data_IF_405147154380
#
_entry.id   IF_405147154380
#
_cell.length_a   1.000
_cell.length_b   1.000
_cell.length_c   1.000
_cell.angle_alpha   90.00
_cell.angle_beta   90.00
_cell.angle_gamma   90.00
#
_symmetry.space_group_name_H-M   'P 1'
#
loop_
_entity.id
_entity.type
_entity.pdbx_description
1 polymer ?
#
# COMPACT_ATOMS: atom_id res chain seq x y z
N UNK A 1 12.62 -16.70 23.32
CA UNK A 1 13.52 -15.29 22.38
C UNK A 1 14.02 -15.85 21.39
N UNK A 2 13.04 -15.63 20.08
CA UNK A 2 13.70 -16.20 19.21
C UNK A 2 13.10 -15.02 18.00
N UNK A 3 14.79 -14.18 17.11
CA UNK A 3 13.91 -13.55 16.06
C UNK A 3 14.32 -11.92 16.41
N UNK A 4 15.23 -11.69 17.11
CA UNK A 4 16.14 -10.12 16.82
C UNK A 4 16.79 -9.95 15.11
N UNK A 5 16.54 -10.94 14.29
CA UNK A 5 17.66 -10.93 12.98
C UNK A 5 16.61 -10.75 12.13
N UNK A 6 14.97 -10.29 12.47
CA UNK A 6 14.11 -9.75 10.90
C UNK A 6 14.39 -8.89 10.69
N UNK A 7 15.38 -7.47 10.74
CA UNK A 7 14.93 -6.15 11.03
C UNK A 7 16.21 -5.58 9.51
N UNK A 8 17.41 -5.85 9.52
CA UNK A 8 18.47 -5.33 8.96
C UNK A 8 18.22 -4.79 7.65
N UNK A 9 17.38 -5.40 6.74
CA UNK A 9 17.70 -5.28 5.52
C UNK A 9 16.54 -5.67 4.61
N UNK A 10 15.16 -5.47 5.25
CA UNK A 10 14.06 -5.06 5.01
C UNK A 10 13.50 -3.61 5.01
N UNK A 11 13.19 -3.66 3.74
CA UNK A 11 12.82 -2.10 3.11
C UNK A 11 11.75 -1.66 2.63
N UNK A 12 11.27 -0.73 3.95
CA UNK A 12 9.54 -0.33 3.96
C UNK A 12 9.60 0.49 2.89
N UNK A 13 9.12 1.28 2.24
CA UNK A 13 8.61 2.80 1.62
C UNK A 13 7.04 2.63 1.80
N UNK A 14 7.32 4.11 1.95
CA UNK A 14 5.68 4.57 2.35
C UNK A 14 5.75 4.47 3.42
N UNK A 15 6.00 4.45 4.20
CA UNK A 15 5.52 4.10 5.58
C UNK A 15 5.26 5.30 6.15
N UNK A 16 5.63 6.32 6.05
CA UNK A 16 4.65 7.96 6.08
C UNK A 16 3.20 8.10 5.65
N UNK A 17 2.99 7.35 4.32
CA UNK A 17 1.62 7.03 4.01
C UNK A 17 1.07 5.94 5.09
N UNK A 18 1.43 5.22 5.09
CA UNK A 18 0.70 3.99 6.29
C UNK A 18 0.31 4.54 7.30
N UNK A 19 1.56 5.73 8.16
CA UNK A 19 0.49 6.46 9.49
C UNK A 19 0.42 7.46 9.25
N UNK A 20 -0.03 7.96 7.71
CA UNK A 20 -1.07 8.90 7.30
C UNK A 20 -2.50 8.36 7.04
N UNK A 21 -2.14 7.03 7.04
CA UNK A 21 -3.70 6.25 6.40
C UNK A 21 -4.54 6.14 7.99
N UNK A 22 -3.46 5.17 8.85
CA UNK A 22 -3.63 5.27 9.82
C UNK A 22 -4.29 6.31 10.31
N UNK A 23 -3.63 7.86 10.79
CA UNK A 23 -4.07 8.77 11.30
C UNK A 23 -5.46 9.41 10.85
N UNK A 24 -6.04 9.13 9.83
CA UNK A 24 -6.85 9.43 8.63
C UNK A 24 -8.27 8.34 9.05
N UNK A 25 -7.74 7.18 9.66
CA UNK A 25 -8.94 5.85 9.77
C UNK A 25 -8.78 6.39 11.29
N UNK A 26 -8.18 6.38 12.04
CA UNK A 26 -8.61 6.94 13.65
C UNK A 26 -9.05 8.32 13.60
N UNK A 27 -8.95 9.16 12.94
CA UNK A 27 -9.73 10.76 12.81
C UNK A 27 -11.02 10.36 12.21
N UNK A 28 -11.53 9.58 11.11
CA UNK A 28 -12.45 8.99 10.65
C UNK A 28 -13.60 8.25 11.82
N UNK A 29 -12.98 7.58 12.93
CA UNK A 29 -13.76 6.60 14.16
C UNK A 29 -13.94 7.60 14.90
N UNK A 30 -12.91 8.46 15.48
CA UNK A 30 -13.19 9.71 16.48
C UNK A 30 -14.28 10.32 15.75
N UNK A 31 -14.52 10.68 14.28
CA UNK A 31 -15.39 12.28 13.86
C UNK A 31 -16.71 11.13 13.86
N UNK A 32 -16.87 10.11 13.53
CA UNK A 32 -17.86 8.59 13.85
C UNK A 32 -18.81 9.08 14.88
N UNK A 33 -17.98 8.42 15.97
CA UNK A 33 -17.93 8.18 17.35
C UNK A 33 -18.21 9.37 17.95
N UNK A 34 -18.08 10.68 17.46
CA UNK A 34 -18.30 11.78 18.15
C UNK A 34 -19.90 12.40 17.80
N UNK A 35 -20.09 12.07 16.08
CA UNK A 35 -21.59 12.31 15.70
C UNK A 35 -22.70 10.72 16.14
N UNK A 36 -22.35 10.14 16.33
CA UNK A 36 -23.00 8.89 16.84
C UNK A 36 -23.29 9.51 18.68
N UNK A 37 -22.11 9.84 19.22
CA UNK A 37 -22.50 10.39 20.72
C UNK A 37 -23.85 11.40 20.39
N UNK A 38 -23.08 12.60 19.81
CA UNK A 38 -24.39 13.76 19.00
C UNK A 38 -25.65 13.63 18.88
N UNK A 39 -25.74 12.14 18.10
CA UNK A 39 -27.23 11.77 17.72
C UNK A 39 -28.02 10.79 19.01
N UNK A 40 -27.18 10.23 19.39
CA UNK A 40 -27.85 9.77 20.71
C UNK A 40 -28.33 11.04 22.35
N UNK A 41 -27.77 11.56 21.96
CA UNK A 41 -27.65 12.87 22.37
C UNK A 41 -29.14 13.77 22.39
N UNK A 42 -29.36 13.97 21.21
CA UNK A 42 -30.55 14.44 20.14
C UNK A 42 -31.35 13.85 20.63
N UNK A 43 -31.12 12.11 20.28
CA UNK A 43 -32.38 11.40 20.77
C UNK A 43 -33.40 11.36 21.94
N UNK A 44 -32.19 12.10 23.18
CA UNK A 44 -32.51 12.23 24.73
C UNK A 44 -33.27 13.42 24.54
N UNK A 45 -32.55 14.52 23.92
CA UNK A 45 -33.40 15.81 23.94
C UNK A 45 -34.43 16.03 22.64
N UNK A 46 -35.80 14.90 23.20
CA UNK A 46 -36.69 14.98 22.25
C UNK A 46 -36.73 15.53 20.92
N UNK A 47 -36.93 14.74 19.68
CA UNK A 47 -37.40 14.86 18.99
C UNK A 47 -38.72 15.78 18.54
N UNK A 48 -38.90 17.18 19.56
CA UNK A 48 -39.56 17.76 19.54
C UNK A 48 -39.67 18.89 18.41
N UNK A 49 -38.33 19.50 17.62
CA UNK A 49 -38.42 20.73 17.06
C UNK A 49 -36.95 20.26 16.16
N UNK A 50 -37.02 18.80 15.25
CA UNK A 50 -36.01 19.15 14.21
C UNK A 50 -36.63 19.96 12.97
N UNK A 51 -36.19 20.89 12.85
CA UNK A 51 -36.26 21.64 11.67
C UNK A 51 -35.39 22.01 10.70
N UNK A 52 -35.57 22.00 9.18
CA UNK A 52 -34.95 21.72 8.28
C UNK A 52 -32.97 21.81 8.79
N UNK A 53 -32.53 22.25 9.26
CA UNK A 53 -31.44 23.01 9.88
C UNK A 53 -30.64 21.40 10.24
N UNK A 54 -31.50 21.03 11.29
CA UNK A 54 -31.11 19.46 11.74
C UNK A 54 -31.40 17.96 10.75
N UNK A 55 -31.85 18.66 9.58
CA UNK A 55 -32.25 17.43 8.36
C UNK A 55 -30.61 17.71 7.86
N UNK A 56 -30.60 18.99 7.15
CA UNK A 56 -29.46 19.70 6.32
C UNK A 56 -28.02 19.00 7.11
N UNK A 57 -27.91 19.22 8.81
CA UNK A 57 -26.48 18.65 9.26
C UNK A 57 -26.37 17.73 9.15
N UNK A 58 -27.30 16.57 9.22
CA UNK A 58 -27.45 15.42 9.12
C UNK A 58 -26.67 14.74 7.89
N UNK A 59 -27.57 15.73 6.88
CA UNK A 59 -27.13 15.05 5.51
C UNK A 59 -25.59 15.87 4.74
N UNK A 60 -25.08 17.16 5.81
CA UNK A 60 -23.50 17.06 5.78
C UNK A 60 -22.77 16.23 6.02
N UNK A 61 -23.33 15.63 7.20
CA UNK A 61 -22.39 15.12 7.81
C UNK A 61 -22.24 13.51 7.13
N UNK A 62 -23.20 12.65 6.94
CA UNK A 62 -23.26 11.43 5.93
C UNK A 62 -22.74 12.04 4.64
N UNK A 63 -22.44 12.79 3.75
CA UNK A 63 -22.68 13.68 2.94
C UNK A 63 -20.49 13.23 2.82
N UNK A 64 -20.17 14.17 4.39
CA UNK A 64 -18.84 14.38 4.58
C UNK A 64 -17.99 12.90 4.95
N UNK A 65 -18.97 12.32 5.45
CA UNK A 65 -18.29 10.77 5.70
C UNK A 65 -18.14 9.93 4.23
N UNK A 66 -19.38 9.79 3.83
CA UNK A 66 -19.02 9.35 2.39
C UNK A 66 -17.58 9.90 1.15
N UNK A 67 -17.38 11.08 1.60
CA UNK A 67 -16.22 11.66 0.92
C UNK A 67 -14.81 11.03 1.57
N UNK A 68 -14.93 10.93 2.75
CA UNK A 68 -14.14 10.44 3.49
C UNK A 68 -13.40 9.16 3.34
N UNK A 69 -14.41 8.18 3.34
CA UNK A 69 -14.41 7.51 3.04
C UNK A 69 -14.35 6.83 1.50
N UNK A 70 -14.97 7.23 0.30
CA UNK A 70 -13.84 7.87 -0.97
C UNK A 70 -12.93 8.02 -0.81
N UNK A 71 -12.37 8.85 -0.28
CA UNK A 71 -11.17 9.55 -0.65
C UNK A 71 -9.92 8.19 0.43
N UNK A 72 -10.28 7.82 1.33
CA UNK A 72 -9.46 6.77 1.68
C UNK A 72 -9.54 5.61 0.78
N UNK A 73 -10.73 5.08 0.40
CA UNK A 73 -10.52 3.64 -0.50
C UNK A 73 -9.63 4.29 -1.86
N UNK A 74 -10.01 5.06 -2.35
CA UNK A 74 -9.21 5.56 -3.86
C UNK A 74 -7.76 5.99 -3.09
N UNK A 75 -7.16 6.57 -1.94
CA UNK A 75 -6.16 6.70 -2.09
C UNK A 75 -5.14 5.36 -1.44
N UNK A 76 -5.40 4.36 -0.29
CA UNK A 76 -5.45 3.58 -0.04
C UNK A 76 -4.60 2.66 -1.57
N UNK A 77 -5.94 2.61 -2.26
CA UNK A 77 -5.53 1.61 -3.72
C UNK A 77 -4.28 2.65 -4.55
N UNK A 78 -4.19 4.01 -4.16
CA UNK A 78 -2.94 4.19 -5.04
C UNK A 78 -1.74 4.54 -4.36
N UNK A 79 -1.70 4.12 -3.19
CA UNK A 79 -0.81 4.09 -1.77
C UNK A 79 -0.43 3.30 -0.96
N UNK A 80 -0.40 2.32 -2.02
CA UNK A 80 -0.54 0.85 -0.81
C UNK A 80 1.26 0.63 -0.39
N UNK A 81 1.56 0.64 0.64
CA UNK A 81 3.21 0.77 1.19
C UNK A 81 3.85 -0.40 0.71
N UNK A 82 5.16 -0.32 0.41
CA UNK A 82 5.67 -1.28 -0.61
C UNK A 82 6.80 -1.71 0.54
N UNK A 83 6.69 -3.71 1.05
CA UNK A 83 7.48 -4.01 2.02
C UNK A 83 8.33 -4.80 1.45
N UNK A 84 9.43 -4.92 1.17
CA UNK A 84 10.82 -5.41 0.25
C UNK A 84 11.51 -6.03 1.12
N UNK A 85 11.57 -7.59 1.11
CA UNK A 85 12.49 -8.40 1.85
C UNK A 85 13.35 -8.91 0.83
N UNK A 86 14.19 -9.54 1.56
CA UNK A 86 15.50 -10.15 0.68
C UNK A 86 15.10 -11.07 -0.39
N UNK A 87 13.77 -11.98 0.02
CA UNK A 87 13.76 -13.19 -0.61
C UNK A 87 12.17 -12.97 -1.50
N UNK A 88 11.37 -11.55 -1.15
CA UNK A 88 10.38 -11.37 -1.96
C UNK A 88 10.00 -10.25 -1.66
N UNK A 89 8.89 -9.75 -2.24
CA UNK A 89 8.33 -8.20 -2.59
C UNK A 89 7.08 -8.32 -2.09
N UNK A 90 6.51 -7.55 -1.41
CA UNK A 90 4.98 -7.52 -1.03
C UNK A 90 3.78 -6.32 -1.23
N UNK A 91 3.29 -5.92 -1.65
CA UNK A 91 2.53 -4.86 -2.51
C UNK A 91 1.26 -5.14 -2.94
N UNK A 92 -0.24 -4.38 -3.14
CA UNK A 92 -1.02 -4.12 -3.80
C UNK A 92 -0.54 -4.30 -5.45
N UNK A 93 -0.49 -5.41 -6.22
CA UNK A 93 -0.32 -5.55 -7.36
C UNK A 93 -0.95 -5.46 -8.25
N UNK A 94 -1.07 -4.65 -9.61
CA UNK A 94 -2.09 -5.15 -10.66
C UNK A 94 -1.38 -6.51 -11.35
N UNK A 95 -2.72 -7.67 -11.83
CA UNK A 95 -1.97 -8.60 -12.62
C UNK A 95 -3.54 -8.48 -13.50
N UNK A 96 -3.42 -8.95 -14.53
CA UNK A 96 -4.59 -9.25 -15.83
C UNK A 96 -6.04 -8.12 -15.33
N UNK A 97 -5.93 -7.08 -15.19
CA UNK A 97 -6.58 -5.93 -14.85
C UNK A 97 -7.69 -6.29 -12.95
N UNK A 98 -6.91 -6.77 -12.51
CA UNK A 98 -7.46 -7.30 -10.57
C UNK A 98 -6.26 -6.27 -9.96
N UNK A 99 -6.57 -5.46 -9.20
CA UNK A 99 -5.71 -4.93 -7.74
C UNK A 99 -5.86 -5.85 -7.25
N UNK A 100 -4.57 -6.79 -6.77
CA UNK A 100 -4.47 -7.73 -5.42
C UNK A 100 -3.06 -7.27 -4.88
N UNK A 101 -3.42 -7.56 -2.94
CA UNK A 101 -2.51 -7.64 -2.46
C UNK A 101 -1.36 -9.20 -2.42
N UNK A 102 -0.41 -8.93 -2.67
CA UNK A 102 0.37 -10.43 -3.21
C UNK A 102 1.88 -10.33 -2.59
N UNK A 103 2.47 -11.40 -2.20
CA UNK A 103 3.80 -11.26 -2.51
C UNK A 103 4.40 -11.95 -3.78
N UNK A 104 5.44 -11.64 -4.17
CA UNK A 104 6.41 -11.50 -5.51
C UNK A 104 7.62 -12.26 -5.06
N UNK A 105 7.85 -13.37 -5.24
CA UNK A 105 9.53 -13.99 -5.11
C UNK A 105 10.40 -13.02 -5.78
N UNK A 106 11.52 -12.60 -5.38
CA UNK A 106 12.88 -12.24 -6.58
C UNK A 106 13.03 -13.70 -7.49
N UNK A 107 12.73 -14.77 -6.79
CA UNK A 107 13.55 -15.85 -7.61
C UNK A 107 13.15 -16.01 -8.76
N UNK A 108 10.78 -15.61 -9.05
CA UNK A 108 10.07 -16.01 -9.72
C UNK A 108 10.69 -14.93 -11.07
N UNK A 109 10.85 -13.41 -10.81
CA UNK A 109 11.10 -12.43 -11.42
C UNK A 109 11.96 -12.45 -12.26
N UNK A 110 12.01 -12.46 -13.83
CA UNK A 110 12.54 -12.15 -15.18
C UNK A 110 13.63 -10.71 -14.96
N UNK A 111 12.86 -9.83 -15.23
CA UNK A 111 13.01 -8.61 -15.11
C UNK A 111 12.14 -7.52 -14.46
N UNK A 112 12.60 -6.63 -14.35
CA UNK A 112 12.16 -5.05 -13.65
C UNK A 112 12.04 -4.34 -14.80
N UNK A 113 11.15 -2.77 -14.72
CA UNK A 113 11.24 -1.46 -15.47
C UNK A 113 10.51 -0.28 -14.68
N UNK A 114 10.81 0.66 -14.45
CA UNK A 114 10.21 1.75 -14.35
C UNK A 114 9.99 2.26 -15.35
N UNK A 115 8.37 2.64 -15.76
CA UNK A 115 8.21 3.38 -16.78
C UNK A 115 8.04 4.76 -15.99
N UNK A 116 7.86 5.85 -17.41
CA UNK A 116 7.65 7.17 -16.86
C UNK A 116 6.71 7.64 -16.01
N UNK A 117 5.52 6.94 -16.37
CA UNK A 117 3.93 7.38 -15.59
C UNK A 117 4.22 6.82 -14.21
N UNK A 118 5.61 6.64 -13.68
CA UNK A 118 5.70 6.05 -12.31
C UNK A 118 5.16 4.81 -12.14
N UNK A 119 5.21 3.85 -12.64
CA UNK A 119 4.78 2.39 -12.15
C UNK A 119 6.14 1.76 -12.73
N UNK A 120 6.12 0.52 -11.28
CA UNK A 120 7.19 -0.26 -11.12
C UNK A 120 6.12 -1.90 -12.11
N UNK A 121 7.14 -2.39 -13.20
CA UNK A 121 6.48 -3.45 -13.68
C UNK A 121 7.46 -4.05 -13.38
N UNK A 122 6.95 -5.52 -12.66
CA UNK A 122 8.29 -6.38 -12.63
C UNK A 122 7.31 -7.65 -13.14
N UNK A 123 8.46 -8.70 -14.34
CA UNK A 123 8.16 -9.56 -15.24
C UNK A 123 8.47 -10.70 -14.83
N UNK A 124 7.49 -11.88 -14.57
CA UNK A 124 7.93 -13.31 -13.80
C UNK A 124 8.32 -14.38 -15.24
N UNK A 125 9.01 -15.38 -14.73
CA UNK A 125 9.10 -16.33 -15.41
C UNK A 125 7.89 -16.90 -16.23
N UNK A 126 6.66 -16.90 -15.52
CA UNK A 126 5.99 -17.26 -16.28
C UNK A 126 5.55 -16.49 -17.35
N UNK A 127 5.91 -15.30 -17.42
CA UNK A 127 4.96 -13.70 -18.44
C UNK A 127 4.22 -13.82 -17.66
N UNK A 128 3.80 -13.36 -16.68
CA UNK A 128 2.88 -12.69 -15.37
C UNK A 128 3.70 -11.16 -15.62
N UNK A 129 2.91 -10.64 -16.00
CA UNK A 129 3.51 -8.92 -15.99
C UNK A 129 2.40 -8.16 -14.45
N UNK A 130 3.27 -7.93 -13.07
CA UNK A 130 2.62 -7.48 -11.88
C UNK A 130 3.38 -5.69 -11.99
N UNK A 131 2.20 -4.91 -11.86
CA UNK A 131 2.38 -3.73 -11.93
C UNK A 131 1.77 -3.12 -10.63
N UNK A 132 2.62 -1.83 -10.32
CA UNK A 132 2.42 -1.21 -8.98
C UNK A 132 2.75 0.29 -9.11
N UNK A 133 1.54 1.48 -8.74
CA UNK A 133 2.16 2.87 -9.12
C UNK A 133 3.32 3.02 -7.48
N UNK A 134 4.36 3.47 -8.27
CA UNK A 134 5.47 4.03 -7.17
C UNK A 134 5.57 5.43 -7.16
N UNK A 135 4.99 6.32 -8.26
CA UNK A 135 4.92 7.38 -8.70
C UNK A 135 4.94 8.50 -7.35
N UNK A 136 4.07 8.21 -6.48
CA UNK A 136 4.40 8.66 -5.14
C UNK A 136 5.12 8.85 -4.22
N UNK A 137 6.08 7.58 -4.38
CA UNK A 137 7.51 7.89 -3.28
C UNK A 137 8.12 9.01 -3.67
N UNK A 138 8.36 9.53 -2.34
CA UNK A 138 9.61 10.52 -2.64
C UNK A 138 10.55 10.42 -3.88
N UNK A 139 11.32 11.43 -4.51
CA UNK A 139 12.90 10.50 -5.00
C UNK A 139 13.79 9.89 -4.71
N UNK A 140 14.43 10.03 -3.14
CA UNK A 140 14.99 9.41 -3.01
C UNK A 140 14.54 7.93 -2.64
N UNK A 141 13.07 7.64 -1.93
CA UNK A 141 12.44 6.51 -1.77
C UNK A 141 12.71 5.61 -3.30
N UNK A 142 12.41 6.28 -3.99
CA UNK A 142 12.44 5.94 -6.05
C UNK A 142 13.82 5.42 -6.25
N UNK A 143 14.50 6.35 -5.74
CA UNK A 143 15.99 5.68 -6.19
C UNK A 143 16.78 4.35 -5.13
N UNK A 144 16.05 4.43 -4.12
CA UNK A 144 16.58 3.18 -2.64
C UNK A 144 15.67 1.74 -3.81
N UNK A 145 14.51 2.44 -4.19
CA UNK A 145 13.55 0.93 -4.63
C UNK A 145 14.50 0.50 -5.90
N UNK A 146 15.04 1.87 -6.70
CA UNK A 146 15.63 1.24 -7.90
C UNK A 146 16.94 0.59 -7.82
N UNK A 147 17.96 0.65 -6.92
CA UNK A 147 19.39 0.44 -6.46
C UNK A 147 18.70 -1.21 -5.77
N UNK A 148 17.77 -1.39 -4.74
CA UNK A 148 17.28 -2.67 -4.06
C UNK A 148 16.97 -3.85 -5.29
N UNK A 149 15.90 -3.08 -6.35
CA UNK A 149 15.75 -4.20 -7.26
C UNK A 149 16.97 -4.60 -8.55
N UNK A 150 17.77 -3.43 -8.35
CA UNK A 150 19.21 -3.98 -9.15
C UNK A 150 19.91 -4.89 -8.78
N UNK A 151 20.52 -4.23 -7.65
CA UNK A 151 20.90 -5.29 -6.67
C UNK A 151 20.83 -6.72 -6.76
N UNK A 152 18.96 -7.05 -5.84
CA UNK A 152 18.33 -8.69 -6.42
C UNK A 152 18.37 -9.07 -7.98
N UNK A 153 18.30 -8.79 -8.65
CA UNK A 153 18.38 -9.14 -10.14
C UNK A 153 19.90 -10.01 -10.24
N UNK A 154 20.78 -8.74 -10.28
CA UNK A 154 22.32 -9.01 -10.35
C UNK A 154 22.58 -10.19 -9.91
N UNK A 155 22.60 -9.79 -8.26
CA UNK A 155 22.70 -11.08 -7.23
C UNK A 155 22.56 -13.07 -7.58
N UNK A 156 21.46 -12.53 -8.18
CA UNK A 156 20.68 -13.85 -9.06
C UNK A 156 21.65 -14.48 -10.15
N UNK A 157 22.09 -13.78 -10.58
CA UNK A 157 22.36 -13.93 -11.99
C UNK A 157 24.36 -14.90 -11.69
N UNK A 158 24.60 -14.38 -10.69
CA UNK A 158 25.87 -14.49 -10.50
C UNK A 158 25.89 -15.74 -9.46
N UNK A 159 24.49 -16.09 -9.00
CA UNK A 159 24.21 -17.27 -8.25
C UNK A 159 23.75 -18.49 -8.78
N UNK A 160 23.07 -18.30 -10.64
CA UNK A 160 23.46 -19.23 -11.18
C UNK A 160 24.16 -19.55 -12.42
N UNK A 161 25.23 -18.63 -12.54
CA UNK A 161 26.37 -19.01 -13.22
C UNK A 161 27.55 -19.86 -11.80
N UNK A 162 27.21 -20.15 -10.55
CA UNK A 162 27.88 -20.91 -9.84
C UNK A 162 27.83 -22.40 -9.44
N UNK A 163 26.54 -22.22 -9.27
CA UNK A 163 25.60 -23.65 -9.81
C UNK A 163 26.30 -24.31 -10.78
N UNK A 164 25.99 -23.45 -11.91
CA UNK A 164 26.20 -24.81 -13.41
C UNK A 164 28.10 -24.77 -12.99
N UNK A 165 29.04 -24.22 -12.70
CA UNK A 165 30.25 -24.49 -12.65
C UNK A 165 30.53 -25.68 -11.68
N UNK A 166 29.50 -25.69 -10.42
CA UNK A 166 29.96 -26.84 -9.30
C UNK A 166 29.86 -28.29 -10.36
N UNK A 167 28.49 -28.35 -11.16
CA UNK A 167 28.36 -29.37 -11.51
C UNK A 167 28.85 -30.09 -12.43
N UNK A 168 30.19 -29.49 -13.60
CA UNK A 168 30.60 -29.69 -14.39
C UNK A 168 32.44 -29.98 -14.12
N UNK A 169 32.81 -29.90 -12.63
CA UNK A 169 33.68 -30.62 -11.86
C UNK A 169 33.85 -32.24 -11.70
#
# INVERSE_FOLDING_TARGET
MESEEADANDLALGRTVATGHSYVTFSYIAFVTIIGIFMVALSGVGMIEMHAGGIALLAIVMISVGAVVHFAAVYSGKHAPLLISQTRIFGSFTVKQRTEEMEVSWSELVAYEFDRQGYLHLEARDGAIYTIYVGWYSEPEQEQLHAFCRDRMRNRDLGDHRHTSERIS
#
